data_IF_377902946366
#
_entry.id   IF_377902946366
#
_cell.length_a   1.000
_cell.length_b   1.000
_cell.length_c   1.000
_cell.angle_alpha   90.00
_cell.angle_beta   90.00
_cell.angle_gamma   90.00
#
_symmetry.space_group_name_H-M   'P 1'
#
loop_
_entity.id
_entity.type
_entity.pdbx_description
1 polymer ?
#
# COMPACT_ATOMS: atom_id res chain seq x y z
N UNK A 1 8.57 -23.80 47.91
CA UNK A 1 8.43 -22.65 47.67
C UNK A 1 7.69 -21.35 48.50
N UNK A 2 8.69 -20.60 49.00
CA UNK A 2 8.51 -19.38 49.64
C UNK A 2 7.61 -18.48 49.34
N UNK A 3 6.39 -18.21 50.92
CA UNK A 3 5.39 -17.73 50.15
C UNK A 3 5.74 -16.54 50.16
N UNK A 4 6.95 -15.49 50.16
CA UNK A 4 7.40 -14.43 49.63
C UNK A 4 7.84 -14.59 48.24
N UNK A 5 8.14 -15.16 47.67
CA UNK A 5 8.12 -15.51 45.82
C UNK A 5 7.04 -16.04 45.43
N UNK A 6 5.82 -16.21 45.96
CA UNK A 6 4.97 -16.24 45.28
C UNK A 6 4.16 -15.05 45.50
N UNK A 7 4.14 -14.04 46.46
CA UNK A 7 3.96 -12.89 46.54
C UNK A 7 4.26 -12.04 45.38
N UNK A 8 5.61 -12.13 45.12
CA UNK A 8 6.37 -11.55 43.79
C UNK A 8 6.22 -11.47 42.81
N UNK A 9 5.70 -13.33 42.32
CA UNK A 9 5.71 -13.39 41.27
C UNK A 9 4.26 -13.14 40.97
N UNK A 10 2.98 -12.86 41.82
CA UNK A 10 1.57 -12.30 41.72
C UNK A 10 1.49 -10.77 40.90
N UNK A 11 2.95 -10.06 42.04
CA UNK A 11 2.94 -8.79 41.81
C UNK A 11 3.52 -8.25 40.24
N UNK A 12 4.26 -9.04 39.78
CA UNK A 12 5.23 -8.76 38.72
C UNK A 12 4.20 -9.25 37.40
N UNK A 13 3.09 -10.37 37.94
CA UNK A 13 1.64 -11.02 36.97
C UNK A 13 1.57 -9.76 36.35
N UNK A 14 0.59 -9.02 37.64
CA UNK A 14 -0.31 -8.00 37.92
C UNK A 14 0.20 -6.71 36.93
N UNK A 15 1.66 -6.35 37.30
CA UNK A 15 2.19 -4.96 36.80
C UNK A 15 2.36 -5.41 35.16
N UNK A 16 2.79 -6.42 34.93
CA UNK A 16 2.53 -6.83 33.48
C UNK A 16 1.28 -6.76 32.46
N UNK A 17 0.58 -7.16 33.19
CA UNK A 17 -0.79 -7.08 32.80
C UNK A 17 -0.99 -5.92 32.18
N UNK A 18 -1.11 -4.98 33.65
CA UNK A 18 -1.30 -3.83 33.45
C UNK A 18 -0.93 -2.76 32.30
N UNK A 19 0.58 -3.06 32.09
CA UNK A 19 1.46 -2.32 31.31
C UNK A 19 0.93 -2.58 30.06
N UNK A 20 0.49 -3.78 30.04
CA UNK A 20 0.52 -4.76 28.28
C UNK A 20 -0.84 -4.02 27.58
N UNK A 21 -2.20 -4.16 28.67
CA UNK A 21 -3.47 -3.36 28.71
C UNK A 21 -3.58 -1.66 28.18
N UNK A 22 -2.46 -1.11 28.44
CA UNK A 22 -2.26 0.80 28.87
C UNK A 22 -1.56 0.82 27.26
N UNK A 23 -0.52 -0.12 26.72
CA UNK A 23 0.28 -0.53 25.60
C UNK A 23 -0.74 -0.13 24.27
N UNK A 24 -1.66 -1.39 24.47
CA UNK A 24 -2.49 -2.16 23.83
C UNK A 24 -3.74 -1.11 22.98
N UNK A 25 -4.13 -0.30 24.39
CA UNK A 25 -5.28 0.55 23.86
C UNK A 25 -4.79 1.80 22.93
N UNK A 26 -3.22 2.20 23.17
CA UNK A 26 -2.95 3.65 22.21
C UNK A 26 -2.40 3.12 20.65
N UNK A 27 -2.47 1.36 20.38
CA UNK A 27 -2.17 1.43 19.10
C UNK A 27 -3.90 1.01 18.40
N UNK A 28 -4.73 0.59 19.33
CA UNK A 28 -5.55 0.29 17.94
C UNK A 28 -6.33 1.56 17.46
N UNK A 29 -6.17 3.17 18.00
CA UNK A 29 -7.24 4.35 17.46
C UNK A 29 -6.00 4.89 16.57
N UNK A 30 -4.37 4.37 16.32
CA UNK A 30 -3.44 4.70 15.36
C UNK A 30 -3.68 3.81 14.01
N UNK A 31 -4.27 2.68 13.97
CA UNK A 31 -4.05 1.75 13.18
C UNK A 31 -5.47 1.33 12.45
N UNK A 32 -6.13 2.18 13.03
CA UNK A 32 -8.07 2.40 12.46
C UNK A 32 -8.06 3.50 11.97
N UNK A 33 -7.02 4.80 12.34
CA UNK A 33 -7.14 6.12 11.90
C UNK A 33 -6.25 5.69 10.36
N UNK A 34 -5.23 5.22 9.91
CA UNK A 34 -4.20 5.07 9.29
C UNK A 34 -5.09 3.89 8.18
N UNK A 35 -5.96 3.00 8.52
CA UNK A 35 -6.82 2.27 7.84
C UNK A 35 -7.91 3.23 7.17
N UNK A 36 -8.43 4.31 7.70
CA UNK A 36 -9.81 4.72 7.30
C UNK A 36 -8.83 6.25 6.30
N UNK A 37 -7.88 6.67 6.66
CA UNK A 37 -7.23 7.78 5.82
C UNK A 37 -6.38 6.78 4.69
N UNK A 38 -6.17 5.74 4.74
CA UNK A 38 -5.60 5.13 3.44
C UNK A 38 -6.72 5.02 2.69
N UNK A 39 -8.20 4.43 2.65
CA UNK A 39 -9.06 4.12 2.20
C UNK A 39 -9.50 5.46 1.85
N UNK A 40 -9.63 6.31 2.15
CA UNK A 40 -10.15 7.67 1.93
C UNK A 40 -9.38 8.52 0.37
N UNK A 41 -8.05 7.88 1.12
CA UNK A 41 -7.12 8.57 -0.42
C UNK A 41 -7.04 7.63 -1.62
N UNK A 42 -7.35 6.20 -1.05
CA UNK A 42 -7.18 5.35 -2.49
C UNK A 42 -8.58 6.07 -3.56
N UNK A 43 -9.49 6.38 -2.57
CA UNK A 43 -11.39 6.50 -3.28
C UNK A 43 -11.46 7.79 -3.78
N UNK A 44 -10.33 9.34 -3.34
CA UNK A 44 -10.04 10.26 -4.25
C UNK A 44 -9.40 9.99 -5.38
N UNK A 45 -8.11 9.31 -5.40
CA UNK A 45 -7.40 8.97 -6.29
C UNK A 45 -8.04 7.86 -7.67
N UNK A 46 -8.88 7.31 -7.28
CA UNK A 46 -10.09 6.38 -8.34
C UNK A 46 -11.10 7.56 -8.96
N UNK A 47 -11.55 8.20 -7.74
CA UNK A 47 -12.38 9.75 -8.42
C UNK A 47 -12.07 10.11 -9.27
N UNK A 48 -10.90 10.85 -9.07
CA UNK A 48 -9.64 11.55 -10.08
C UNK A 48 -9.21 10.90 -11.15
N UNK A 49 -8.76 9.75 -11.28
CA UNK A 49 -8.84 9.02 -12.09
C UNK A 49 -10.09 8.55 -13.31
N UNK A 50 -11.10 9.22 -12.79
CA UNK A 50 -12.66 8.55 -13.34
C UNK A 50 -12.87 9.42 -14.01
N UNK A 51 -12.91 11.13 -13.19
CA UNK A 51 -12.79 12.12 -13.69
C UNK A 51 -12.23 12.54 -14.88
N UNK A 52 -10.47 12.30 -14.75
CA UNK A 52 -9.91 12.64 -15.60
C UNK A 52 -9.73 11.70 -17.30
N UNK A 53 -10.67 10.36 -16.65
CA UNK A 53 -10.77 8.78 -18.09
C UNK A 53 -12.03 9.91 -18.63
N UNK A 54 -12.99 10.18 -17.86
CA UNK A 54 -13.99 10.99 -18.48
C UNK A 54 -14.50 12.40 -18.96
N UNK A 55 -13.08 13.42 -18.60
CA UNK A 55 -13.13 14.65 -19.35
C UNK A 55 -12.22 13.81 -20.52
N UNK A 56 -11.18 13.01 -20.48
CA UNK A 56 -10.54 12.87 -21.57
C UNK A 56 -11.25 11.46 -22.57
N UNK A 57 -12.17 11.49 -22.34
CA UNK A 57 -13.15 11.07 -23.71
C UNK A 57 -14.18 11.53 -24.09
N UNK A 58 -14.21 12.62 -23.53
CA UNK A 58 -15.51 13.82 -23.38
C UNK A 58 -14.64 15.33 -24.27
N UNK A 59 -13.59 14.86 -24.58
CA UNK A 59 -12.38 15.87 -24.87
C UNK A 59 -11.94 15.44 -26.03
N UNK A 60 -12.62 16.29 -27.90
CA UNK A 60 -12.14 15.74 -28.74
C UNK A 60 -11.06 16.06 -29.54
N UNK A 61 -10.53 16.78 -29.20
CA UNK A 61 -9.07 17.07 -29.38
C UNK A 61 -7.66 16.17 -28.57
N UNK A 62 -8.24 15.80 -27.55
CA UNK A 62 -7.06 14.60 -26.72
C UNK A 62 -6.60 13.83 -27.88
N UNK A 63 -5.60 14.37 -28.49
CA UNK A 63 -4.77 12.81 -29.17
C UNK A 63 -4.78 12.01 -28.70
N UNK A 64 -4.51 10.89 -29.15
CA UNK A 64 -4.14 9.54 -28.58
C UNK A 64 -2.73 9.50 -28.51
N UNK A 65 -1.60 9.29 -28.02
CA UNK A 65 -0.06 9.43 -27.93
C UNK A 65 -0.16 8.68 -29.42
N UNK A 66 0.81 8.71 -30.57
CA UNK A 66 0.24 8.07 -31.58
C UNK A 66 1.26 7.40 -31.75
N UNK A 67 2.54 7.56 -30.75
CA UNK A 67 3.41 6.04 -30.35
C UNK A 67 3.20 5.63 -29.69
N UNK A 68 1.95 5.31 -28.77
CA UNK A 68 1.99 4.35 -27.95
C UNK A 68 1.46 2.87 -28.84
N UNK A 69 1.81 2.50 -29.87
CA UNK A 69 1.93 1.42 -30.48
C UNK A 69 3.29 0.95 -31.14
N UNK A 70 3.80 2.01 -30.83
CA UNK A 70 5.09 2.26 -31.99
C UNK A 70 6.27 1.32 -31.38
N UNK A 71 7.16 0.41 -31.66
CA UNK A 71 7.96 -0.52 -30.36
C UNK A 71 9.02 0.33 -30.56
N UNK A 72 9.74 0.91 -29.44
CA UNK A 72 10.63 1.74 -28.86
C UNK A 72 11.92 1.13 -30.17
N UNK A 73 11.82 0.23 -30.22
CA UNK A 73 13.05 0.00 -31.69
C UNK A 73 12.49 -1.24 -32.53
N UNK A 74 12.38 -0.80 -33.90
CA UNK A 74 11.98 -2.18 -34.95
C UNK A 74 13.22 -3.35 -35.19
N UNK A 75 14.81 -2.66 -34.24
CA UNK A 75 15.47 -3.12 -34.96
C UNK A 75 15.87 -4.17 -33.96
N UNK A 76 15.34 -4.80 -32.82
CA UNK A 76 15.70 -5.66 -32.11
C UNK A 76 14.93 -6.34 -32.36
N UNK A 77 13.63 -6.94 -33.14
CA UNK A 77 13.57 -8.18 -33.68
C UNK A 77 13.89 -8.78 -34.86
N UNK A 78 14.53 -7.79 -35.51
CA UNK A 78 15.51 -8.10 -36.84
C UNK A 78 16.86 -8.38 -36.34
N UNK A 79 17.82 -8.12 -35.18
CA UNK A 79 18.76 -8.54 -34.93
C UNK A 79 18.08 -9.76 -34.01
N UNK A 80 17.51 -10.40 -33.35
CA UNK A 80 17.17 -12.01 -33.14
C UNK A 80 16.82 -12.51 -34.09
N UNK A 81 16.47 -12.53 -35.26
CA UNK A 81 16.33 -12.86 -36.59
C UNK A 81 17.24 -13.62 -37.20
N UNK A 82 18.22 -12.42 -37.23
CA UNK A 82 19.55 -12.43 -38.22
C UNK A 82 20.52 -12.78 -37.55
N UNK A 83 20.60 -12.87 -36.34
CA UNK A 83 21.71 -13.91 -35.36
C UNK A 83 21.97 -15.10 -34.89
N UNK A 84 21.65 -15.70 -35.69
CA UNK A 84 21.01 -17.51 -35.71
C UNK A 84 22.42 -18.01 -34.54
N UNK A 85 23.39 -16.92 -33.75
CA UNK A 85 24.34 -17.67 -32.46
C UNK A 85 24.43 -16.88 -31.45
N UNK A 86 22.85 -15.96 -31.27
CA UNK A 86 22.85 -15.72 -29.59
C UNK A 86 22.07 -17.45 -29.03
#
# INVERSE_FOLDING_TARGET
MNKNMWVVAVVVLVVVVALSFWYSGKKYDEGYQAAVADIKAQQEEAGDKAAQAASDEANPFKVQNPLKGVEANPFEKAKQTLNPFD
#
